data_IF_933402515041
#
_entry.id   IF_933402515041
#
_cell.length_a   1.000
_cell.length_b   1.000
_cell.length_c   1.000
_cell.angle_alpha   90.00
_cell.angle_beta   90.00
_cell.angle_gamma   90.00
#
_symmetry.space_group_name_H-M   'P 1'
#
loop_
_entity.id
_entity.type
_entity.pdbx_description
1 polymer ?
#
# COMPACT_ATOMS: atom_id res chain seq x y z
N UNK A 1 -19.35 -28.12 0.92
CA UNK A 1 -18.53 -26.59 -0.62
C UNK A 1 -18.68 -25.44 0.51
N UNK A 2 -19.42 -25.32 1.61
CA UNK A 2 -19.69 -23.76 2.08
C UNK A 2 -19.18 -23.54 3.34
N UNK A 3 -18.61 -24.71 4.18
CA UNK A 3 -18.20 -24.70 5.18
C UNK A 3 -16.62 -24.52 4.94
N UNK A 4 -16.19 -25.22 3.60
CA UNK A 4 -14.67 -24.93 3.51
C UNK A 4 -14.21 -23.62 2.93
N UNK A 5 -15.21 -22.47 2.51
CA UNK A 5 -14.59 -21.30 2.03
C UNK A 5 -14.71 -20.61 3.56
N UNK A 6 -15.32 -20.90 4.39
CA UNK A 6 -15.32 -20.31 6.21
C UNK A 6 -14.28 -20.68 6.67
N UNK A 7 -14.04 -22.09 6.56
CA UNK A 7 -12.32 -22.03 7.36
C UNK A 7 -11.39 -21.18 6.54
N UNK A 8 -11.06 -21.63 5.34
CA UNK A 8 -10.40 -21.03 4.36
C UNK A 8 -10.02 -19.65 4.95
N UNK A 9 -11.60 -18.73 5.02
CA UNK A 9 -11.75 -17.10 5.06
C UNK A 9 -11.02 -16.96 6.80
N UNK A 10 -11.67 -17.65 7.63
CA UNK A 10 -10.94 -17.55 9.19
C UNK A 10 -9.36 -17.84 9.38
N UNK A 11 -9.10 -18.37 8.47
CA UNK A 11 -7.35 -19.12 8.81
C UNK A 11 -6.88 -17.82 7.53
N UNK A 12 -7.37 -17.44 6.61
CA UNK A 12 -6.54 -16.02 6.27
C UNK A 12 -6.80 -15.42 6.74
N UNK A 13 -7.99 -14.52 7.38
CA UNK A 13 -8.18 -13.54 8.70
C UNK A 13 -7.63 -13.41 9.40
N UNK A 14 -7.02 -14.79 10.42
CA UNK A 14 -6.22 -15.15 11.28
C UNK A 14 -4.90 -15.11 11.17
N UNK A 15 -4.40 -15.51 9.59
CA UNK A 15 -2.52 -14.96 9.05
C UNK A 15 -2.90 -13.81 8.74
N UNK A 16 -3.95 -13.00 8.07
CA UNK A 16 -3.47 -11.48 7.97
C UNK A 16 -3.79 -10.62 9.12
N UNK A 17 -4.00 -11.36 10.18
CA UNK A 17 -3.53 -10.67 11.90
C UNK A 17 -2.73 -10.58 12.13
N UNK A 18 -2.32 -12.03 12.10
CA UNK A 18 -0.45 -12.49 12.31
C UNK A 18 0.08 -11.57 12.09
N UNK A 19 0.22 -11.63 10.74
CA UNK A 19 1.12 -10.93 9.77
C UNK A 19 1.04 -9.47 9.94
N UNK A 20 -0.16 -8.93 9.80
CA UNK A 20 -0.50 -7.56 10.52
C UNK A 20 0.19 -6.90 11.69
N UNK A 21 0.05 -7.59 12.65
CA UNK A 21 0.83 -7.61 13.72
C UNK A 21 2.15 -7.74 13.85
N UNK A 22 2.57 -8.88 13.34
CA UNK A 22 4.30 -8.69 12.93
C UNK A 22 4.73 -7.86 12.61
N UNK A 23 4.16 -7.04 11.25
CA UNK A 23 4.90 -6.03 10.29
C UNK A 23 4.47 -4.69 11.24
N UNK A 24 3.50 -4.79 12.04
CA UNK A 24 3.36 -3.32 12.88
C UNK A 24 4.47 -3.31 14.10
N UNK A 25 4.74 -4.46 14.39
CA UNK A 25 5.46 -4.46 15.39
C UNK A 25 6.74 -4.68 15.71
N UNK A 26 7.21 -5.44 14.92
CA UNK A 26 8.59 -5.85 14.63
C UNK A 26 8.92 -5.33 12.91
N UNK A 27 8.92 -4.55 12.34
CA UNK A 27 9.43 -4.13 11.17
C UNK A 27 10.59 -4.06 10.93
N UNK A 28 11.44 -3.66 11.73
CA UNK A 28 13.04 -3.53 11.68
C UNK A 28 13.22 -4.92 11.74
N UNK A 29 12.84 -5.92 12.63
CA UNK A 29 13.52 -7.42 12.74
C UNK A 29 12.73 -7.90 11.55
N UNK A 30 11.54 -7.49 10.78
CA UNK A 30 11.14 -8.46 9.23
C UNK A 30 12.56 -8.24 8.24
N UNK A 31 12.40 -6.68 8.56
CA UNK A 31 13.74 -6.66 7.25
C UNK A 31 14.63 -7.03 7.75
N UNK A 32 15.19 -7.26 8.84
CA UNK A 32 16.54 -8.48 8.79
C UNK A 32 16.34 -9.57 9.09
N UNK A 33 15.01 -10.42 9.01
CA UNK A 33 14.63 -12.04 8.47
C UNK A 33 15.03 -11.65 7.06
N UNK A 34 14.30 -10.84 6.24
CA UNK A 34 14.15 -10.72 4.65
C UNK A 34 15.63 -10.48 4.24
N UNK A 35 16.17 -9.71 4.55
CA UNK A 35 18.20 -9.62 4.31
C UNK A 35 18.76 -11.20 4.26
N UNK A 36 18.53 -11.33 5.95
CA UNK A 36 19.17 -12.97 6.18
C UNK A 36 18.50 -13.81 5.20
N UNK A 37 17.56 -13.75 4.67
CA UNK A 37 16.87 -14.92 3.80
C UNK A 37 17.52 -14.51 2.45
N UNK A 38 17.45 -13.33 1.95
CA UNK A 38 18.17 -12.78 0.57
C UNK A 38 19.81 -13.41 0.74
N UNK A 39 20.56 -13.27 1.84
CA UNK A 39 21.83 -13.30 1.71
C UNK A 39 21.99 -14.83 1.84
N UNK A 40 21.00 -15.40 2.33
CA UNK A 40 20.93 -17.44 2.02
C UNK A 40 21.01 -17.42 0.36
N UNK A 41 19.84 -17.02 0.12
CA UNK A 41 19.48 -16.88 -1.54
C UNK A 41 20.26 -16.77 -2.82
N UNK A 42 20.75 -15.31 -2.42
CA UNK A 42 21.41 -14.46 -3.64
C UNK A 42 23.18 -14.22 -3.07
N UNK A 43 23.23 -14.53 -2.07
CA UNK A 43 24.82 -13.82 -1.50
C UNK A 43 25.35 -12.75 -1.66
N UNK A 44 25.87 -12.55 -1.34
CA UNK A 44 26.73 -10.75 -1.40
C UNK A 44 25.95 -9.65 -1.55
N UNK A 45 25.04 -10.06 -2.97
CA UNK A 45 24.40 -9.19 -3.52
C UNK A 45 22.50 -8.64 -3.00
N UNK A 46 22.50 -9.46 -1.84
CA UNK A 46 21.23 -9.31 -1.20
C UNK A 46 20.90 -7.91 -1.19
N UNK A 47 22.17 -7.04 -0.07
CA UNK A 47 21.63 -5.89 0.22
C UNK A 47 21.08 -5.03 -1.03
N UNK A 48 22.30 -5.19 -2.06
CA UNK A 48 21.68 -4.38 -3.46
C UNK A 48 20.33 -4.46 -4.22
N UNK A 49 20.11 -5.80 -4.03
CA UNK A 49 18.46 -6.10 -4.41
C UNK A 49 17.67 -5.45 -3.50
N UNK A 50 17.48 -5.80 -2.49
CA UNK A 50 16.70 -5.03 -1.34
C UNK A 50 16.37 -3.74 -1.65
N UNK A 51 18.00 -2.94 -1.41
CA UNK A 51 18.09 -1.08 -2.17
C UNK A 51 17.23 -1.04 -3.58
N UNK A 52 17.35 -1.95 -4.75
CA UNK A 52 16.98 -1.74 -5.56
C UNK A 52 15.18 -1.95 -5.30
N UNK A 53 14.58 -3.11 -4.76
CA UNK A 53 13.01 -2.94 -4.55
C UNK A 53 12.74 -1.84 -3.73
N UNK A 54 13.22 -1.66 -2.71
CA UNK A 54 12.84 -0.70 -1.89
C UNK A 54 13.14 0.84 -2.75
N UNK A 55 14.08 0.95 -3.20
CA UNK A 55 13.86 2.32 -4.44
C UNK A 55 12.52 2.12 -5.45
N UNK A 56 12.39 1.23 -5.93
CA UNK A 56 11.56 0.77 -6.95
C UNK A 56 10.04 0.92 -6.33
N UNK A 57 9.60 0.29 -5.02
CA UNK A 57 8.59 0.58 -4.18
C UNK A 57 8.19 2.11 -4.19
N UNK A 58 9.25 2.80 -3.35
CA UNK A 58 9.33 4.15 -3.02
C UNK A 58 8.63 5.31 -4.15
N UNK A 59 8.99 4.65 -5.49
CA UNK A 59 9.21 5.13 -6.88
C UNK A 59 7.67 4.90 -7.09
N UNK A 60 6.92 3.60 -7.17
CA UNK A 60 5.55 3.39 -7.53
C UNK A 60 4.74 4.35 -6.23
N UNK A 61 5.18 4.06 -5.11
CA UNK A 61 3.99 4.69 -3.73
C UNK A 61 4.21 5.99 -4.01
N UNK A 62 5.32 6.60 -4.62
CA UNK A 62 5.18 8.28 -5.04
C UNK A 62 4.55 8.47 -5.62
N UNK A 63 4.67 8.05 -6.53
CA UNK A 63 4.09 8.16 -8.21
C UNK A 63 2.31 8.00 -7.65
N UNK A 64 2.28 7.13 -7.35
CA UNK A 64 0.22 7.06 -6.87
C UNK A 64 -0.20 8.48 -5.87
N UNK A 65 0.86 8.57 -5.13
CA UNK A 65 0.51 9.55 -4.57
C UNK A 65 0.65 11.25 -5.32
N UNK A 66 1.44 10.87 -6.42
CA UNK A 66 1.61 12.05 -7.08
C UNK A 66 -0.11 12.21 -7.90
N UNK A 67 -0.11 11.13 -8.54
CA UNK A 67 -1.49 10.95 -9.55
C UNK A 67 -2.67 11.41 -8.70
N UNK A 68 -2.59 10.80 -7.25
CA UNK A 68 -3.85 11.22 -6.56
C UNK A 68 -4.27 12.65 -6.42
N UNK A 69 -2.74 13.05 -6.00
CA UNK A 69 -2.99 14.72 -5.66
C UNK A 69 -3.19 15.59 -6.97
N UNK A 70 -2.68 14.84 -8.40
CA UNK A 70 -3.08 15.57 -9.75
C UNK A 70 -5.02 15.60 -9.81
N UNK A 71 -5.35 14.13 -9.26
CA UNK A 71 -6.64 13.93 -9.62
C UNK A 71 -7.60 14.89 -8.66
N UNK A 72 -6.90 15.00 -7.07
CA UNK A 72 -7.74 15.40 -6.35
C UNK A 72 -7.77 16.99 -6.96
N UNK A 73 -7.07 17.95 -7.19
CA UNK A 73 -7.00 18.99 -7.48
C UNK A 73 -7.78 19.26 -8.83
N UNK A 74 -7.58 18.59 -9.75
CA UNK A 74 -8.38 18.54 -11.11
C UNK A 74 -10.18 18.47 -10.48
N UNK A 75 -10.21 17.38 -10.07
CA UNK A 75 -12.05 17.19 -9.61
C UNK A 75 -12.03 18.35 -8.30
N UNK A 76 -11.27 19.11 -7.25
CA UNK A 76 -11.33 20.19 -6.75
C UNK A 76 -11.82 21.50 -7.90
N UNK A 77 -10.82 21.84 -9.00
CA UNK A 77 -11.39 22.83 -10.00
C UNK A 77 -12.48 22.47 -10.66
N UNK A 78 -13.17 21.30 -10.91
CA UNK A 78 -14.10 20.88 -11.43
C UNK A 78 -15.12 21.08 -10.50
N UNK A 79 -15.19 20.82 -9.57
CA UNK A 79 -16.69 21.40 -8.26
C UNK A 79 -16.35 22.53 -7.92
N UNK A 80 -15.10 23.37 -8.00
CA UNK A 80 -15.18 24.91 -7.74
C UNK A 80 -16.41 25.91 -9.00
N UNK A 81 -15.83 25.19 -10.36
CA UNK A 81 -16.65 25.62 -11.65
C UNK A 81 -18.11 25.08 -11.82
N UNK A 82 -18.48 24.18 -11.10
CA UNK A 82 -19.60 23.36 -11.07
C UNK A 82 -20.27 24.15 -9.90
N UNK A 83 -20.13 24.66 -9.18
CA UNK A 83 -20.69 25.59 -8.01
C UNK A 83 -21.33 24.55 -7.02
N UNK A 84 -20.33 23.16 -6.85
CA UNK A 84 -21.03 22.51 -5.73
C UNK A 84 -20.93 22.82 -4.32
N UNK A 85 -21.40 22.83 -3.41
CA UNK A 85 -21.16 23.28 -2.16
C UNK A 85 -20.86 22.22 -1.47
N UNK A 86 -19.53 22.74 -0.80
CA UNK A 86 -18.63 21.42 -0.30
C UNK A 86 -17.40 21.07 -1.42
N UNK A 87 -17.02 21.42 -2.23
CA UNK A 87 -16.54 21.51 -3.38
C UNK A 87 -14.95 21.20 -2.68
N UNK A 88 -14.36 21.84 -1.73
CA UNK A 88 -13.25 20.98 -0.78
C UNK A 88 -13.17 19.58 -0.45
N UNK A 89 -14.52 19.47 0.16
CA UNK A 89 -14.51 18.20 1.02
C UNK A 89 -14.09 16.88 -0.38
N UNK A 90 -15.42 17.55 -0.93
CA UNK A 90 -15.12 16.20 -2.04
C UNK A 90 -13.99 15.98 -2.77
N UNK A 91 -12.96 17.12 -3.37
CA UNK A 91 -11.79 16.99 -3.46
C UNK A 91 -10.90 16.11 -3.24
N UNK A 92 -11.18 16.28 -1.57
CA UNK A 92 -10.55 15.28 -0.37
C UNK A 92 -11.00 14.08 -0.40
N UNK A 93 -11.80 14.32 -0.70
CA UNK A 93 -12.59 12.45 -1.04
C UNK A 93 -12.34 12.05 -2.12
N UNK A 94 -11.85 12.41 -3.15
CA UNK A 94 -11.04 12.10 -4.54
C UNK A 94 -10.14 12.15 -4.64
N UNK A 95 -9.38 12.20 -3.51
CA UNK A 95 -8.05 12.02 -3.13
C UNK A 95 -7.42 10.86 -2.56
N UNK A 96 -8.74 10.22 -1.12
CA UNK A 96 -8.41 9.47 -0.46
C UNK A 96 -8.84 7.96 -1.00
N UNK A 97 -9.85 8.19 -2.22
CA UNK A 97 -10.53 7.15 -2.76
C UNK A 97 -9.45 6.78 -3.91
N UNK A 98 -8.47 7.92 -4.35
CA UNK A 98 -7.66 7.18 -5.47
C UNK A 98 -6.74 7.12 -5.10
N UNK A 99 -6.17 7.06 -3.18
CA UNK A 99 -5.03 6.33 -2.73
C UNK A 99 -5.45 4.68 -2.76
N UNK A 100 -6.61 4.50 -2.76
CA UNK A 100 -6.98 3.02 -2.87
C UNK A 100 -6.85 2.18 -4.12
N UNK A 101 -5.95 1.19 -4.21
CA UNK A 101 -5.79 0.40 -5.31
C UNK A 101 -6.78 -0.27 -5.58
N UNK A 102 -7.05 0.09 -6.74
CA UNK A 102 -8.62 -0.92 -7.32
C UNK A 102 -8.06 -2.05 -8.27
N UNK A 103 -7.41 -2.90 -6.92
CA UNK A 103 -6.81 -3.93 -7.77
C UNK A 103 -8.03 -4.95 -7.99
#
# INVERSE_FOLDING_TARGET
ARSAQIGGGILELTLSIVFAFFFYRDGPRLAAFVLSLLERLIGDRAQYYLDLVAGTVQRVVNGVIGTAAAQALLALIGFLIAGIPGALVLGILTFLFSLIPMG
#
